data_IF_452378381538
#
_entry.id   IF_452378381538
#
_cell.length_a   1.000
_cell.length_b   1.000
_cell.length_c   1.000
_cell.angle_alpha   90.00
_cell.angle_beta   90.00
_cell.angle_gamma   90.00
#
_symmetry.space_group_name_H-M   'P 1'
#
loop_
_entity.id
_entity.type
_entity.pdbx_description
1 polymer ?
#
# COMPACT_ATOMS: atom_id res chain seq x y z
N UNK A 1 -0.88 31.85 -10.27
CA UNK A 1 -1.57 30.96 -10.18
C UNK A 1 -0.69 29.32 -9.57
N UNK A 2 -1.77 29.17 -9.17
CA UNK A 2 -1.37 27.91 -8.40
C UNK A 2 -0.33 26.70 -9.07
N UNK A 3 0.11 26.27 -9.00
CA UNK A 3 0.58 25.12 -9.34
C UNK A 3 0.86 23.99 -9.09
N UNK A 4 -0.33 24.15 -7.60
CA UNK A 4 -0.70 22.92 -6.52
C UNK A 4 -2.01 21.92 -6.96
N UNK A 5 -1.55 20.94 -7.83
CA UNK A 5 -2.76 20.33 -7.99
C UNK A 5 -3.19 19.25 -7.08
N UNK A 6 -4.55 19.22 -6.28
CA UNK A 6 -5.11 18.82 -4.99
C UNK A 6 -4.98 17.25 -5.84
N UNK A 7 -4.89 16.62 -4.71
CA UNK A 7 -5.07 14.95 -4.39
C UNK A 7 -6.57 14.61 -4.86
N UNK A 8 -6.42 14.40 -5.91
CA UNK A 8 -7.69 14.27 -6.66
C UNK A 8 -8.69 12.69 -6.51
N UNK A 9 -9.50 12.59 -6.60
CA UNK A 9 -9.98 11.12 -7.11
C UNK A 9 -9.55 10.24 -7.87
N UNK A 10 -8.95 11.00 -9.16
CA UNK A 10 -8.33 10.12 -9.70
C UNK A 10 -7.00 9.55 -9.33
N UNK A 11 -6.15 10.40 -9.09
CA UNK A 11 -4.53 9.92 -8.44
C UNK A 11 -5.58 9.08 -7.22
N UNK A 12 -6.57 9.02 -6.30
CA UNK A 12 -6.46 7.96 -5.16
C UNK A 12 -6.94 6.74 -6.02
N UNK A 13 -7.61 6.88 -7.05
CA UNK A 13 -7.72 5.40 -8.51
C UNK A 13 -6.28 5.07 -8.00
N UNK A 14 -5.97 5.76 -8.86
CA UNK A 14 -3.89 5.34 -9.50
C UNK A 14 -3.36 4.92 -8.50
N UNK A 15 -3.37 5.55 -6.99
CA UNK A 15 -2.41 5.25 -6.16
C UNK A 15 -2.98 3.85 -5.43
N UNK A 16 -4.19 3.41 -5.60
CA UNK A 16 -4.69 2.03 -5.00
C UNK A 16 -4.61 1.15 -5.96
N UNK A 17 -4.64 1.10 -7.88
CA UNK A 17 -4.81 0.65 -8.32
C UNK A 17 -2.91 -0.03 -8.45
N UNK A 18 -2.23 1.14 -8.25
CA UNK A 18 -0.51 0.78 -8.43
C UNK A 18 -0.17 -0.06 -6.94
N UNK A 19 -0.41 0.07 -6.18
CA UNK A 19 -0.55 -0.95 -5.02
C UNK A 19 -0.82 -2.51 -5.20
N UNK A 20 -2.18 -2.50 -5.84
CA UNK A 20 -2.75 -3.78 -6.13
C UNK A 20 -1.87 -4.15 -7.50
N UNK A 21 -1.87 -3.38 -8.48
CA UNK A 21 -0.57 -3.76 -9.43
C UNK A 21 0.82 -4.65 -8.56
N UNK A 22 1.42 -3.60 -7.94
CA UNK A 22 2.96 -4.01 -7.41
C UNK A 22 2.70 -5.22 -6.90
N UNK A 23 1.97 -5.62 -5.81
CA UNK A 23 1.58 -6.77 -5.26
C UNK A 23 1.39 -7.81 -5.78
N UNK A 24 0.71 -7.98 -6.82
CA UNK A 24 -0.19 -9.02 -7.89
C UNK A 24 1.11 -9.40 -8.80
N UNK A 25 1.91 -8.53 -8.71
CA UNK A 25 3.03 -9.06 -10.31
C UNK A 25 4.18 -9.77 -9.66
N UNK A 26 4.49 -8.87 -8.38
CA UNK A 26 6.32 -9.80 -7.66
C UNK A 26 5.55 -10.06 -6.48
N UNK A 27 5.49 -11.45 -5.99
CA UNK A 27 5.20 -11.70 -4.73
C UNK A 27 6.42 -11.64 -3.97
N UNK A 28 7.72 -11.04 -4.15
CA UNK A 28 8.92 -10.78 -3.78
C UNK A 28 8.83 -9.50 -2.68
N UNK A 29 7.85 -8.92 -3.62
CA UNK A 29 7.68 -7.64 -2.76
C UNK A 29 7.16 -7.66 -1.55
N UNK A 30 6.14 -8.06 -1.56
CA UNK A 30 5.40 -8.65 -0.81
C UNK A 30 5.99 -9.52 0.51
N UNK A 31 6.89 -10.03 0.34
CA UNK A 31 7.64 -11.09 1.24
C UNK A 31 9.22 -9.92 1.81
N UNK A 32 9.36 -9.07 0.56
CA UNK A 32 10.26 -8.03 1.08
C UNK A 32 9.50 -7.10 2.50
N UNK A 33 8.45 -7.10 2.56
CA UNK A 33 7.49 -5.81 3.41
C UNK A 33 7.59 -7.19 4.40
N UNK A 34 7.08 -8.17 4.38
CA UNK A 34 6.99 -9.10 5.73
C UNK A 34 8.51 -9.48 6.13
N UNK A 35 9.53 -9.13 5.96
CA UNK A 35 10.70 -9.47 6.38
C UNK A 35 11.01 -11.49 5.65
N UNK A 36 10.26 -11.52 4.89
CA UNK A 36 10.77 -12.86 4.28
C UNK A 36 11.36 -12.91 3.05
N UNK A 37 12.65 -11.75 2.59
CA UNK A 37 12.80 -11.79 1.68
C UNK A 37 13.62 -13.30 1.40
N UNK A 38 14.02 -13.97 0.77
CA UNK A 38 15.12 -14.77 0.31
C UNK A 38 16.22 -14.63 0.06
N UNK A 39 17.41 -14.83 0.48
CA UNK A 39 18.87 -14.81 0.28
C UNK A 39 19.16 -14.96 -0.78
N UNK A 40 20.04 -14.11 -1.76
CA UNK A 40 20.61 -14.50 -3.42
C UNK A 40 19.83 -13.84 -4.30
N UNK A 41 18.29 -13.34 -3.82
CA UNK A 41 17.38 -12.62 -4.97
C UNK A 41 18.26 -11.70 -5.65
N UNK A 42 18.52 -11.68 -7.06
CA UNK A 42 19.00 -10.92 -7.77
C UNK A 42 18.87 -9.39 -8.03
N UNK A 43 16.98 -9.19 -7.36
CA UNK A 43 16.44 -7.69 -8.00
C UNK A 43 16.28 -7.28 -7.22
N UNK A 44 16.86 -7.54 -5.90
CA UNK A 44 16.78 -6.70 -4.26
C UNK A 44 16.76 -5.17 -4.41
N UNK A 45 17.23 -4.59 -5.59
CA UNK A 45 16.94 -3.29 -5.34
C UNK A 45 15.97 -2.45 -6.19
N UNK A 46 14.89 -3.38 -7.36
CA UNK A 46 13.79 -3.48 -7.44
C UNK A 46 12.83 -3.85 -6.87
N UNK A 47 13.11 -4.14 -5.58
CA UNK A 47 12.35 -5.09 -4.85
C UNK A 47 12.00 -3.53 -3.71
N UNK A 48 13.06 -2.98 -3.20
CA UNK A 48 12.90 -2.24 -2.65
C UNK A 48 12.42 -0.66 -3.23
N UNK A 49 12.51 -0.38 -4.22
CA UNK A 49 12.32 0.37 -4.93
C UNK A 49 10.70 0.57 -5.19
N UNK A 50 10.18 -0.78 -5.26
CA UNK A 50 8.77 -1.10 -5.43
C UNK A 50 7.83 -0.76 -4.21
N UNK A 51 8.91 -1.61 -2.81
CA UNK A 51 8.32 -0.86 -1.57
C UNK A 51 7.74 0.46 -1.20
N UNK A 52 9.50 0.98 -1.29
CA UNK A 52 9.33 2.25 -1.12
C UNK A 52 8.38 3.38 -1.98
N UNK A 53 7.36 3.17 -3.48
CA UNK A 53 6.71 3.30 -4.22
C UNK A 53 5.45 3.20 -3.62
N UNK A 54 4.73 1.58 -3.32
CA UNK A 54 3.73 1.40 -2.28
C UNK A 54 4.04 2.26 -1.13
N UNK A 55 4.66 2.74 -0.43
CA UNK A 55 4.59 3.40 1.22
C UNK A 55 4.12 4.92 0.97
N UNK A 56 4.87 5.50 -0.09
CA UNK A 56 4.54 6.78 -0.38
C UNK A 56 3.22 6.93 -1.13
N UNK A 57 2.69 5.77 -1.66
CA UNK A 57 1.06 5.93 -2.01
C UNK A 57 0.44 5.42 -0.81
N UNK A 58 0.82 4.56 0.28
CA UNK A 58 -0.08 4.35 1.33
C UNK A 58 -0.22 4.96 2.44
N UNK A 59 1.11 6.14 2.04
CA UNK A 59 1.05 7.59 3.48
C UNK A 59 -0.21 8.62 2.55
N UNK A 60 -0.12 8.76 1.21
CA UNK A 60 -0.81 9.21 0.74
C UNK A 60 -2.53 9.05 0.68
N UNK A 61 -2.67 7.97 0.75
CA UNK A 61 -4.32 7.42 0.68
C UNK A 61 -5.06 8.27 1.77
N UNK A 62 -6.32 8.45 1.58
CA UNK A 62 -7.33 8.36 2.53
C UNK A 62 -7.19 7.64 3.67
N UNK A 63 -7.33 7.30 4.92
CA UNK A 63 -7.86 6.01 5.31
C UNK A 63 -9.17 5.26 4.42
N UNK A 64 -10.78 5.71 4.13
CA UNK A 64 -11.22 5.10 3.73
C UNK A 64 -10.95 4.39 2.54
N UNK A 65 -10.31 5.33 1.69
CA UNK A 65 -9.36 4.63 0.30
C UNK A 65 -8.71 3.37 0.54
N UNK A 66 -7.61 3.70 1.66
CA UNK A 66 -6.80 2.35 1.75
C UNK A 66 -7.48 1.55 2.70
N UNK A 67 -9.07 1.55 3.68
CA UNK A 67 -9.62 0.55 3.68
C UNK A 67 -10.17 -0.17 2.90
N UNK A 68 -10.61 0.27 1.60
CA UNK A 68 -10.66 -0.55 0.47
C UNK A 68 -10.10 -1.10 -0.18
N UNK A 69 -9.10 -0.63 -0.05
CA UNK A 69 -7.76 -1.19 -0.34
C UNK A 69 -7.13 -2.95 0.06
N UNK A 70 -7.50 -1.94 1.38
CA UNK A 70 -6.96 -3.31 2.32
C UNK A 70 -7.66 -4.69 1.77
N UNK A 71 -9.41 -4.63 1.71
CA UNK A 71 -10.64 -5.51 1.59
C UNK A 71 -10.24 -6.02 0.53
N UNK A 72 -9.40 -5.45 -0.83
CA UNK A 72 -9.70 -5.75 -1.90
C UNK A 72 -8.27 -6.90 -2.36
N UNK A 73 -7.36 -6.94 -1.32
CA UNK A 73 -6.08 -7.63 -0.95
C UNK A 73 -6.29 -8.92 -0.45
N UNK A 74 -5.59 -10.47 -0.95
CA UNK A 74 -5.74 -11.40 -0.12
C UNK A 74 -4.41 -11.04 1.16
N UNK A 75 -4.90 -12.25 2.14
CA UNK A 75 -4.22 -11.84 3.63
C UNK A 75 -3.42 -11.86 3.56
N UNK A 76 -2.27 -11.88 2.80
CA UNK A 76 -0.64 -11.95 2.96
C UNK A 76 -0.57 -10.62 2.37
N UNK A 77 -1.04 -10.28 1.46
CA UNK A 77 -0.81 -9.17 0.51
C UNK A 77 -1.03 -8.08 1.66
N UNK A 78 -2.83 -8.34 2.32
CA UNK A 78 -3.50 -7.26 3.17
C UNK A 78 -2.56 -6.70 4.18
N UNK A 79 -1.90 -7.83 5.23
CA UNK A 79 -1.19 -7.66 6.10
C UNK A 79 0.47 -6.85 6.01
N UNK A 80 1.26 -7.13 4.24
CA UNK A 80 2.38 -6.27 4.50
C UNK A 80 1.95 -4.85 3.78
N UNK A 81 0.84 -4.69 3.24
CA UNK A 81 0.69 -3.22 3.43
C UNK A 81 0.26 -2.70 4.50
N UNK A 82 -0.39 -3.17 5.64
CA UNK A 82 -1.30 -2.85 7.22
C UNK A 82 0.44 -2.03 7.87
N UNK A 83 1.58 -3.57 7.24
CA UNK A 83 2.74 -3.12 7.93
C UNK A 83 3.30 -1.77 7.30
N UNK A 84 3.07 -1.16 6.61
CA UNK A 84 3.46 -0.14 5.89
C UNK A 84 2.64 1.49 6.29
N UNK A 85 1.43 1.01 7.21
CA UNK A 85 0.51 1.67 7.84
C UNK A 85 1.23 2.74 8.98
N UNK A 86 1.84 3.86 9.09
CA UNK A 86 1.49 4.83 10.32
C UNK A 86 0.38 3.96 11.32
N UNK A 87 1.12 4.23 12.56
CA UNK A 87 0.43 4.08 13.97
C UNK A 87 -0.93 4.89 13.73
N UNK A 88 -0.81 6.54 13.36
CA UNK A 88 -1.97 7.13 13.63
C UNK A 88 -2.47 6.59 12.64
N UNK A 89 -2.55 6.56 11.09
CA UNK A 89 -3.18 5.85 10.26
C UNK A 89 -4.13 5.16 10.73
N UNK A 90 -3.48 3.85 11.04
CA UNK A 90 -4.05 2.68 11.58
C UNK A 90 -5.42 2.93 12.27
N UNK A 91 -5.31 3.51 12.97
CA UNK A 91 -6.77 3.78 14.10
C UNK A 91 -7.42 4.28 12.94
N UNK A 92 -7.34 5.41 12.02
CA UNK A 92 -8.60 5.62 11.11
C UNK A 92 -8.43 4.95 10.48
N UNK A 93 -8.17 3.84 9.92
CA UNK A 93 -8.38 2.99 8.82
C UNK A 93 -9.25 1.96 9.32
N UNK A 94 -8.72 1.77 10.77
CA UNK A 94 -9.43 0.93 11.87
C UNK A 94 -11.36 0.82 11.72
N UNK A 95 -11.39 2.54 12.35
CA UNK A 95 -12.80 3.17 12.41
C UNK A 95 -13.30 2.83 11.23
N UNK A 96 -12.56 3.07 9.85
CA UNK A 96 -13.04 3.11 8.66
C UNK A 96 -14.26 1.26 8.16
N UNK A 97 -13.13 0.33 8.53
CA UNK A 97 -13.50 -0.69 8.57
C UNK A 97 -14.14 -1.34 9.39
N UNK A 98 -14.41 -0.86 10.49
CA UNK A 98 -15.28 -1.03 11.74
C UNK A 98 -17.24 -0.99 11.15
N UNK A 99 -16.81 0.30 10.35
CA UNK A 99 -18.03 1.06 9.81
C UNK A 99 -18.79 -0.01 8.69
N UNK A 100 -18.19 -0.80 8.18
CA UNK A 100 -18.64 -1.93 7.46
C UNK A 100 -18.74 -2.58 7.74
N UNK A 101 -19.07 -3.22 8.95
CA UNK A 101 -19.17 -4.46 9.74
C UNK A 101 -20.95 -4.73 9.84
#
# INVERSE_FOLDING_TARGET
>A
MSSTIPYNVKQRAEDRLQILRLLATDKAVTHGILGKFAPGHHDAEQVLNAIDDIAIRVQRLPAPDLADTLEALPPEERHAVWRLVGDEKRGHVLLEASDNV
#
